data_IF_248192626035
#
_entry.id   IF_248192626035
#
_cell.length_a   1.000
_cell.length_b   1.000
_cell.length_c   1.000
_cell.angle_alpha   90.00
_cell.angle_beta   90.00
_cell.angle_gamma   90.00
#
_symmetry.space_group_name_H-M   'P 1'
#
loop_
_entity.id
_entity.type
_entity.pdbx_description
1 polymer ?
#
# COMPACT_ATOMS: atom_id res chain seq x y z
N UNK A 1 17.31 45.39 59.90
CA UNK A 1 16.11 46.10 60.68
C UNK A 1 14.76 46.78 60.00
N UNK A 2 13.50 46.36 60.61
CA UNK A 2 12.39 46.11 60.76
C UNK A 2 11.93 48.20 60.83
N UNK A 3 10.65 48.19 59.33
CA UNK A 3 9.98 49.23 60.10
C UNK A 3 8.68 49.14 59.19
N UNK A 4 7.56 48.40 59.66
CA UNK A 4 6.32 48.56 59.41
C UNK A 4 5.25 49.63 59.28
N UNK A 5 4.12 49.60 58.89
CA UNK A 5 3.14 50.24 59.00
C UNK A 5 2.77 51.95 57.68
N UNK A 6 1.04 52.40 57.74
CA UNK A 6 -0.04 51.40 57.79
C UNK A 6 -0.86 52.14 57.41
N UNK A 7 -1.97 51.21 55.79
CA UNK A 7 -2.75 51.05 56.40
C UNK A 7 -4.65 52.33 56.34
N UNK A 8 -5.25 52.32 55.40
CA UNK A 8 -6.56 52.05 55.33
C UNK A 8 -6.88 52.51 53.64
N UNK A 9 -7.81 51.27 53.32
CA UNK A 9 -9.23 50.70 53.95
C UNK A 9 -10.48 51.19 53.53
N UNK A 10 -11.12 50.41 52.76
CA UNK A 10 -12.63 50.78 52.27
C UNK A 10 -13.02 49.92 50.80
N UNK A 11 -13.29 49.15 51.19
CA UNK A 11 -14.50 48.24 51.48
C UNK A 11 -15.74 48.02 50.49
N UNK A 12 -16.09 47.25 49.63
CA UNK A 12 -17.49 46.73 49.80
C UNK A 12 -17.63 45.00 49.09
N UNK A 13 -18.13 44.57 50.40
CA UNK A 13 -18.70 43.28 50.22
C UNK A 13 -18.80 42.10 48.78
N UNK A 14 -18.24 40.99 49.73
CA UNK A 14 -17.96 39.28 49.32
C UNK A 14 -19.55 38.86 48.77
N UNK A 15 -19.64 38.09 47.82
CA UNK A 15 -20.36 36.56 48.16
C UNK A 15 -20.07 35.53 47.26
N UNK A 16 -19.21 34.37 47.43
CA UNK A 16 -18.79 33.25 47.18
C UNK A 16 -19.75 32.57 45.58
N UNK A 17 -19.00 32.32 45.03
CA UNK A 17 -19.25 30.52 44.85
C UNK A 17 -17.95 29.74 43.86
N UNK A 18 -17.86 28.58 44.24
CA UNK A 18 -16.90 27.65 43.48
C UNK A 18 -15.87 27.57 42.48
N UNK A 19 -14.89 27.55 42.84
CA UNK A 19 -13.62 27.12 41.84
C UNK A 19 -14.22 25.64 40.51
N UNK A 20 -13.99 26.12 39.36
CA UNK A 20 -14.05 25.57 38.22
C UNK A 20 -12.78 24.70 37.71
N UNK A 21 -12.31 23.66 37.45
CA UNK A 21 -11.06 24.19 36.49
C UNK A 21 -11.15 24.59 34.85
N UNK A 22 -10.03 25.57 34.92
CA UNK A 22 -9.77 25.77 33.73
C UNK A 22 -9.95 24.62 32.77
N UNK A 23 -10.45 24.49 31.72
CA UNK A 23 -10.48 24.10 30.71
C UNK A 23 -9.85 24.39 29.41
N UNK A 24 -8.85 23.49 29.70
CA UNK A 24 -7.53 24.05 27.98
C UNK A 24 -8.35 23.96 26.78
N UNK A 25 -8.51 24.69 25.65
CA UNK A 25 -9.35 24.45 24.70
C UNK A 25 -8.66 23.28 23.62
N UNK A 26 -8.66 22.43 23.65
CA UNK A 26 -7.97 21.79 22.36
C UNK A 26 -8.32 22.36 21.37
N UNK A 27 -7.11 22.28 20.31
CA UNK A 27 -7.63 22.82 18.86
C UNK A 27 -8.02 21.70 17.99
N UNK A 28 -9.48 22.01 17.61
CA UNK A 28 -10.52 21.07 16.98
C UNK A 28 -10.28 21.71 15.49
N UNK A 29 -9.55 20.51 14.44
CA UNK A 29 -9.35 20.50 13.27
C UNK A 29 -9.53 19.31 12.90
N UNK A 30 -10.44 18.89 12.75
CA UNK A 30 -10.54 17.63 11.71
C UNK A 30 -10.38 17.35 10.52
N UNK A 31 -8.69 17.07 9.71
CA UNK A 31 -8.86 17.07 8.39
C UNK A 31 -9.51 15.52 8.21
N UNK A 32 -10.43 15.13 8.07
CA UNK A 32 -10.76 14.27 6.82
C UNK A 32 -10.10 13.93 5.85
N UNK A 33 -9.62 13.05 5.52
CA UNK A 33 -8.41 12.70 4.47
C UNK A 33 -9.43 13.87 3.09
N UNK A 34 -8.13 14.55 2.75
CA UNK A 34 -8.38 15.13 1.53
C UNK A 34 -8.67 14.41 0.32
N UNK A 35 -9.57 14.48 -0.22
CA UNK A 35 -9.71 14.14 -1.77
C UNK A 35 -8.18 13.35 -2.35
N UNK A 36 -8.10 11.95 -2.36
CA UNK A 36 -6.78 11.52 -3.21
C UNK A 36 -6.52 12.75 -4.18
N UNK A 37 -6.13 12.76 -4.69
CA UNK A 37 -5.26 13.36 -6.24
C UNK A 37 -6.40 12.11 -7.63
N UNK A 38 -7.26 12.74 -7.67
CA UNK A 38 -7.47 11.88 -8.96
C UNK A 38 -7.40 12.75 -10.79
N UNK A 39 -7.29 12.31 -11.63
CA UNK A 39 -6.78 12.86 -12.25
C UNK A 39 -7.63 13.46 -13.19
N UNK A 40 -7.41 14.67 -13.82
CA UNK A 40 -8.69 15.67 -13.83
C UNK A 40 -9.33 15.16 -14.93
N UNK A 41 -10.42 15.39 -15.17
CA UNK A 41 -11.59 14.74 -16.09
C UNK A 41 -12.07 13.56 -17.47
N UNK A 42 -11.15 12.28 -17.27
CA UNK A 42 -10.82 11.57 -17.96
C UNK A 42 -11.36 10.40 -17.09
N UNK A 43 -12.66 9.66 -17.60
CA UNK A 43 -12.96 8.33 -17.15
C UNK A 43 -12.05 7.67 -18.00
N UNK A 44 -11.67 6.33 -16.43
CA UNK A 44 -11.15 5.59 -17.45
C UNK A 44 -11.33 4.55 -18.96
N UNK A 45 -10.34 4.20 -19.60
CA UNK A 45 -10.95 3.49 -20.91
C UNK A 45 -11.52 2.32 -20.48
N UNK A 46 -11.50 1.43 -19.55
CA UNK A 46 -11.44 0.41 -18.88
C UNK A 46 -13.76 0.47 -18.31
N UNK A 47 -13.60 1.54 -17.98
CA UNK A 47 -15.24 1.88 -18.18
C UNK A 47 -16.11 2.00 -19.29
N UNK A 48 -15.64 1.47 -20.42
CA UNK A 48 -15.74 1.61 -21.79
C UNK A 48 -16.51 0.38 -21.89
N UNK A 49 -15.65 -0.94 -21.57
CA UNK A 49 -16.08 -2.08 -21.47
C UNK A 49 -17.33 -2.33 -20.53
N UNK A 50 -18.19 -3.42 -20.11
CA UNK A 50 -18.92 -3.49 -18.84
C UNK A 50 -18.99 -4.57 -18.47
N UNK A 51 -17.64 -5.66 -18.88
CA UNK A 51 -17.19 -7.08 -18.70
C UNK A 51 -16.20 -7.17 -18.02
N UNK A 52 -15.48 -5.97 -17.24
CA UNK A 52 -14.17 -6.23 -16.61
C UNK A 52 -14.26 -5.59 -15.12
N UNK A 53 -13.14 -5.88 -14.14
CA UNK A 53 -13.19 -5.78 -12.84
C UNK A 53 -13.29 -4.14 -12.68
N UNK A 54 -13.45 -3.02 -13.27
CA UNK A 54 -13.08 -1.98 -13.13
C UNK A 54 -14.38 -1.65 -13.06
N UNK A 55 -15.51 -1.66 -14.51
CA UNK A 55 -16.75 -1.97 -14.46
C UNK A 55 -17.33 -1.97 -13.07
N UNK A 56 -16.87 -3.46 -12.82
CA UNK A 56 -17.74 -3.90 -11.70
C UNK A 56 -17.79 -3.70 -10.68
N UNK A 57 -16.34 -2.95 -10.24
CA UNK A 57 -15.76 -2.03 -8.93
C UNK A 57 -16.55 -0.89 -8.84
N UNK A 58 -16.89 -0.11 -10.03
CA UNK A 58 -17.32 1.20 -10.12
C UNK A 58 -16.41 2.05 -9.02
N UNK A 59 -17.43 2.65 -8.39
CA UNK A 59 -16.78 3.51 -7.42
C UNK A 59 -16.98 3.44 -5.63
N UNK A 60 -17.05 1.69 -5.78
CA UNK A 60 -16.40 0.87 -3.96
C UNK A 60 -14.95 1.39 -3.91
N UNK A 61 -14.53 1.03 -4.95
CA UNK A 61 -13.34 1.23 -4.26
C UNK A 61 -11.90 0.94 -5.62
N UNK A 62 -10.69 1.50 -5.12
CA UNK A 62 -9.76 1.14 -6.40
C UNK A 62 -9.45 -0.10 -6.59
N UNK A 63 -10.10 -0.65 -8.00
CA UNK A 63 -9.57 -1.80 -8.62
C UNK A 63 -7.87 -1.99 -9.29
N UNK A 64 -7.00 -2.93 -8.67
CA UNK A 64 -5.84 -2.02 -9.17
C UNK A 64 -4.66 -3.41 -9.67
N UNK A 65 -3.94 -3.04 -10.22
CA UNK A 65 -2.89 -4.18 -10.77
C UNK A 65 -1.20 -3.74 -10.23
N UNK A 66 -0.39 -4.69 -9.88
CA UNK A 66 1.39 -4.84 -10.20
C UNK A 66 1.31 -4.80 -11.34
N UNK A 67 2.14 -3.98 -12.24
CA UNK A 67 2.63 -4.21 -13.80
C UNK A 67 4.25 -5.34 -13.06
N UNK A 68 4.12 -6.06 -13.44
CA UNK A 68 4.87 -7.25 -14.03
C UNK A 68 6.16 -6.46 -14.23
N UNK A 69 7.22 -6.64 -13.95
CA UNK A 69 8.53 -6.34 -14.48
C UNK A 69 9.71 -5.85 -13.65
N UNK A 70 10.72 -5.36 -14.16
CA UNK A 70 12.00 -4.66 -13.42
C UNK A 70 12.90 -5.78 -13.05
N UNK A 71 12.66 -7.14 -12.74
CA UNK A 71 12.83 -8.29 -11.80
C UNK A 71 12.81 -8.13 -9.99
N UNK A 72 13.31 -9.12 -9.21
CA UNK A 72 13.63 -9.23 -8.37
C UNK A 72 14.92 -9.30 -8.22
N UNK A 73 15.94 -9.30 -7.51
CA UNK A 73 17.46 -9.37 -6.95
C UNK A 73 18.07 -10.96 -7.32
N UNK A 74 17.40 -11.22 -8.00
CA UNK A 74 17.21 -13.15 -8.23
C UNK A 74 18.20 -13.00 -9.74
N UNK A 75 19.05 -14.18 -9.68
CA UNK A 75 19.99 -13.99 -11.22
C UNK A 75 18.88 -14.98 -12.30
N UNK A 76 17.92 -15.07 -12.01
CA UNK A 76 16.81 -15.05 -13.07
C UNK A 76 16.25 -14.13 -14.22
N UNK A 77 16.53 -14.17 -15.06
CA UNK A 77 15.46 -13.63 -16.00
C UNK A 77 13.91 -13.39 -15.72
N UNK A 78 14.09 -12.09 -15.36
CA UNK A 78 11.97 -11.90 -15.18
C UNK A 78 11.91 -10.87 -16.06
N UNK A 79 10.52 -11.35 -16.56
CA UNK A 79 10.14 -10.33 -17.49
C UNK A 79 9.17 -9.69 -17.57
N UNK A 80 10.15 -8.35 -18.32
CA UNK A 80 9.25 -7.64 -18.48
C UNK A 80 7.95 -6.99 -19.79
N UNK A 81 6.88 -7.49 -19.22
CA UNK A 81 5.83 -7.77 -20.42
C UNK A 81 5.15 -6.20 -20.28
N UNK A 82 5.97 -5.27 -19.63
CA UNK A 82 5.25 -3.93 -19.68
C UNK A 82 5.26 -2.97 -21.19
N UNK A 83 7.18 -3.62 -21.57
CA UNK A 83 7.33 -2.35 -22.36
C UNK A 83 6.93 -3.32 -23.51
N UNK A 84 6.92 -4.76 -24.03
CA UNK A 84 7.09 -5.20 -25.25
C UNK A 84 5.40 -6.19 -25.42
N UNK A 85 4.89 -6.37 -24.69
CA UNK A 85 3.73 -7.16 -24.86
C UNK A 85 2.19 -6.38 -24.66
N UNK A 86 1.84 -5.72 -26.13
CA UNK A 86 0.57 -5.28 -26.08
C UNK A 86 -0.66 -5.47 -25.52
N UNK A 87 -0.95 -7.14 -25.71
CA UNK A 87 -2.15 -7.99 -25.25
C UNK A 87 -2.35 -7.41 -23.60
N UNK A 88 -1.03 -7.48 -23.25
CA UNK A 88 -0.92 -7.45 -21.44
C UNK A 88 -1.38 -5.42 -21.14
N UNK A 89 -0.72 -4.61 -21.57
CA UNK A 89 -1.07 -3.99 -21.66
C UNK A 89 -2.49 -3.00 -21.87
N UNK A 90 -3.08 -3.92 -22.68
CA UNK A 90 -4.66 -4.08 -23.21
C UNK A 90 -4.99 -4.25 -21.82
N UNK A 91 -4.76 -5.53 -21.00
CA UNK A 91 -5.60 -5.75 -20.06
C UNK A 91 -5.36 -4.91 -18.60
N UNK A 92 -4.02 -4.31 -18.81
CA UNK A 92 -3.49 -3.02 -17.69
C UNK A 92 -4.98 -1.82 -17.68
N UNK A 93 -4.86 -1.76 -19.02
CA UNK A 93 -6.16 -0.03 -19.40
C UNK A 93 -7.48 -0.63 -19.25
N UNK A 94 -7.48 -1.49 -19.18
CA UNK A 94 -9.33 -2.27 -19.08
C UNK A 94 -9.90 -3.05 -18.37
N UNK A 95 -8.94 -3.50 -17.17
CA UNK A 95 -9.61 -4.21 -15.85
C UNK A 95 -9.05 -3.53 -14.70
N UNK A 96 -8.36 -2.27 -14.82
CA UNK A 96 -8.04 -2.00 -13.11
C UNK A 96 -7.88 -0.23 -13.59
N UNK A 97 -8.52 0.27 -12.27
CA UNK A 97 -8.40 1.73 -12.09
C UNK A 97 -7.10 2.44 -11.35
N UNK A 98 -5.99 1.39 -10.70
CA UNK A 98 -4.63 1.82 -10.03
C UNK A 98 -3.68 1.05 -10.67
N UNK A 99 -2.74 1.19 -10.64
CA UNK A 99 -1.58 0.93 -11.12
C UNK A 99 -0.10 0.77 -9.90
N UNK A 100 0.51 -0.13 -9.97
CA UNK A 100 2.15 -0.02 -9.38
C UNK A 100 2.71 -0.80 -10.24
N UNK A 101 4.07 0.20 -9.91
CA UNK A 101 5.25 -0.58 -10.74
C UNK A 101 5.54 -1.93 -9.58
N UNK A 102 5.81 -3.20 -10.03
CA UNK A 102 6.13 -4.29 -9.39
C UNK A 102 7.52 -4.11 -8.89
N UNK A 103 8.76 -3.52 -9.33
CA UNK A 103 9.94 -3.09 -9.30
C UNK A 103 10.57 -2.17 -9.37
N UNK A 104 9.82 -1.30 -11.11
CA UNK A 104 10.86 -0.11 -11.76
C UNK A 104 10.54 0.85 -10.70
N UNK A 105 9.84 1.25 -9.58
CA UNK A 105 10.16 2.54 -8.75
C UNK A 105 10.45 1.82 -7.17
N UNK A 106 11.32 0.89 -7.05
CA UNK A 106 12.35 0.52 -5.70
C UNK A 106 13.70 1.14 -6.06
N UNK A 107 14.80 1.25 -5.10
CA UNK A 107 15.86 1.69 -5.17
C UNK A 107 17.12 1.22 -5.74
N UNK A 108 16.81 0.17 -6.32
CA UNK A 108 17.80 -0.54 -7.15
C UNK A 108 17.81 0.06 -8.28
N UNK A 109 16.58 -0.04 -9.09
CA UNK A 109 16.21 0.85 -10.16
C UNK A 109 16.05 2.12 -10.39
N UNK A 110 15.70 3.14 -9.30
CA UNK A 110 15.31 4.30 -9.43
C UNK A 110 17.18 4.72 -9.05
N UNK A 111 17.96 4.29 -8.46
CA UNK A 111 18.83 4.94 -8.13
C UNK A 111 20.11 4.12 -8.22
N UNK A 112 20.35 3.57 -8.92
CA UNK A 112 21.40 2.43 -9.53
C UNK A 112 22.63 3.13 -9.31
N UNK A 113 23.51 4.34 -9.33
CA UNK A 113 24.37 4.88 -8.29
C UNK A 113 24.65 6.27 -7.87
N UNK A 114 25.61 6.36 -6.63
CA UNK A 114 25.52 7.31 -5.63
C UNK A 114 24.08 8.35 -6.31
N UNK A 115 25.06 8.87 -7.47
CA UNK A 115 24.87 10.34 -8.25
C UNK A 115 23.80 10.06 -9.41
N UNK A 116 23.07 9.02 -9.55
CA UNK A 116 22.24 8.58 -11.00
C UNK A 116 20.94 8.30 -10.59
N UNK A 117 20.18 8.58 -11.14
CA UNK A 117 18.76 8.29 -10.99
C UNK A 117 18.56 7.98 -12.50
N UNK A 118 17.63 7.03 -12.50
CA UNK A 118 17.01 6.42 -13.95
C UNK A 118 15.53 6.45 -14.03
N UNK A 119 14.33 7.26 -14.17
CA UNK A 119 12.91 6.90 -13.87
C UNK A 119 12.41 6.69 -15.50
N UNK A 120 12.99 6.04 -16.32
CA UNK A 120 12.73 5.88 -17.77
C UNK A 120 11.63 4.83 -17.53
N UNK A 121 11.55 4.04 -16.96
CA UNK A 121 10.35 3.09 -16.81
C UNK A 121 9.62 3.32 -15.79
N UNK A 122 9.68 4.15 -14.72
CA UNK A 122 8.68 4.80 -14.09
C UNK A 122 7.79 5.52 -14.38
N UNK A 123 8.66 6.53 -15.06
CA UNK A 123 7.68 7.64 -15.59
C UNK A 123 7.18 6.70 -16.99
N UNK A 124 7.26 5.91 -17.64
CA UNK A 124 6.61 5.11 -18.83
C UNK A 124 4.86 4.97 -18.03
N UNK A 125 5.25 4.00 -16.28
CA UNK A 125 4.58 3.54 -15.90
C UNK A 125 3.38 4.68 -15.90
N UNK A 126 3.60 5.46 -15.21
CA UNK A 126 3.00 6.51 -14.75
C UNK A 126 2.40 7.45 -15.44
N UNK A 127 2.95 7.88 -17.07
CA UNK A 127 2.38 8.78 -18.29
C UNK A 127 1.14 7.28 -18.97
N UNK A 128 1.35 5.65 -18.63
CA UNK A 128 0.58 5.20 -19.11
C UNK A 128 -0.82 5.04 -18.22
N UNK A 129 -0.64 5.32 -17.01
CA UNK A 129 -1.51 5.35 -16.07
C UNK A 129 -2.54 6.55 -16.43
N UNK A 130 -1.91 7.46 -16.07
CA UNK A 130 -2.74 8.57 -16.69
C UNK A 130 -3.04 8.70 -17.82
N UNK A 131 -2.51 8.24 -19.06
CA UNK A 131 -3.48 8.28 -20.52
C UNK A 131 -4.70 7.33 -20.65
N UNK A 132 -4.58 6.45 -19.21
CA UNK A 132 -5.55 5.72 -18.99
C UNK A 132 -6.65 6.21 -18.05
N UNK A 133 -5.89 7.19 -17.57
CA UNK A 133 -7.41 7.83 -16.35
C UNK A 133 -6.74 6.53 -14.73
N UNK A 134 -6.17 6.17 -14.58
CA UNK A 134 -5.90 5.31 -13.70
C UNK A 134 -4.83 5.96 -12.77
N UNK A 135 -5.37 6.06 -11.39
CA UNK A 135 -4.04 6.71 -10.59
C UNK A 135 -2.95 5.37 -10.34
N UNK A 136 -2.23 6.15 -9.83
CA UNK A 136 -0.50 5.46 -9.72
C UNK A 136 -0.75 5.10 -7.70
N UNK A 137 -0.11 3.63 -7.30
CA UNK A 137 0.62 3.49 -5.72
C UNK A 137 1.71 3.65 -6.15
N UNK A 138 2.89 4.57 -6.16
CA UNK A 138 3.78 4.29 -5.57
C UNK A 138 4.72 3.70 -4.67
N UNK A 139 5.44 2.24 -4.99
CA UNK A 139 6.29 1.29 -3.94
C UNK A 139 7.49 1.09 -4.39
N UNK A 140 8.60 1.09 -3.48
CA UNK A 140 8.16 1.96 -2.18
C UNK A 140 9.83 2.63 -1.83
N UNK A 141 9.38 3.88 -1.02
CA UNK A 141 10.38 4.75 -0.71
C UNK A 141 11.51 4.19 0.50
N UNK A 142 11.53 3.39 1.42
CA UNK A 142 12.24 2.56 2.28
C UNK A 142 11.45 1.16 2.91
N UNK A 143 12.74 0.40 2.17
CA UNK A 143 12.57 -0.78 2.37
C UNK A 143 14.11 -1.85 2.88
N UNK A 144 14.01 -2.73 3.26
CA UNK A 144 15.00 -3.80 3.99
C UNK A 144 15.67 -4.18 2.43
N UNK A 145 15.12 -4.28 1.46
CA UNK A 145 15.47 -5.30 0.21
C UNK A 145 15.48 -4.56 -0.96
N UNK A 146 15.90 -4.84 -1.84
CA UNK A 146 16.21 -3.83 -3.24
C UNK A 146 16.93 -2.34 -2.87
N UNK A 147 17.77 -2.52 -1.72
CA UNK A 147 18.58 -1.33 -1.80
C UNK A 147 20.46 -1.88 -3.12
N UNK A 148 20.99 -0.86 -3.80
CA UNK A 148 21.43 -1.39 -4.53
C UNK A 148 23.07 -1.35 -3.74
N UNK A 149 23.80 -2.12 -4.47
CA UNK A 149 25.02 -2.43 -3.46
C UNK A 149 25.63 -1.35 -3.24
N UNK A 150 25.92 0.12 -3.82
CA UNK A 150 26.53 1.13 -3.13
C UNK A 150 25.96 1.39 -1.61
N UNK A 151 24.83 1.26 -1.53
CA UNK A 151 24.09 1.45 -0.40
C UNK A 151 24.59 0.37 0.73
N UNK A 152 24.36 -0.95 0.56
CA UNK A 152 24.30 -2.05 1.27
C UNK A 152 25.77 -2.42 2.11
N UNK A 153 26.63 -1.90 0.87
CA UNK A 153 27.87 -2.17 0.91
C UNK A 153 29.02 -0.85 1.38
N UNK A 154 28.43 0.06 1.22
CA UNK A 154 28.87 1.19 0.98
C UNK A 154 29.29 1.72 2.67
N UNK A 155 31.15 2.34 2.48
CA UNK A 155 31.57 2.94 3.48
C UNK A 155 30.43 4.27 3.88
N UNK A 156 29.29 4.44 4.47
CA UNK A 156 28.30 5.42 4.59
C UNK A 156 28.88 5.61 6.65
N UNK A 157 28.82 6.57 6.77
CA UNK A 157 28.68 7.65 8.42
C UNK A 157 26.80 7.64 8.30
N UNK A 158 26.74 7.32 9.71
CA UNK A 158 25.03 7.48 9.82
C UNK A 158 24.56 9.00 9.41
N UNK A 159 24.98 9.68 9.34
CA UNK A 159 24.91 11.13 8.51
C UNK A 159 24.49 11.35 7.68
N UNK A 160 25.81 10.63 6.62
CA UNK A 160 25.59 10.23 5.04
C UNK A 160 24.25 9.54 4.96
N UNK A 161 24.34 8.77 5.51
CA UNK A 161 22.83 7.74 5.41
C UNK A 161 21.78 8.03 5.13
N UNK A 162 21.83 8.84 6.12
CA UNK A 162 20.26 9.38 6.57
C UNK A 162 19.81 10.56 5.36
N UNK A 163 21.11 11.21 5.17
CA UNK A 163 20.81 12.42 4.06
C UNK A 163 20.58 11.58 2.66
N UNK A 164 21.51 10.46 2.68
CA UNK A 164 20.88 9.60 0.85
C UNK A 164 19.68 9.17 0.98
N UNK A 165 18.60 8.56 2.27
CA UNK A 165 17.45 8.24 2.54
C UNK A 165 16.44 9.70 2.20
N UNK A 166 17.25 10.51 2.78
CA UNK A 166 16.20 11.88 2.93
C UNK A 166 16.37 11.95 1.15
N UNK A 167 17.60 12.41 0.86
CA UNK A 167 17.32 13.06 -0.63
C UNK A 167 16.73 12.14 -1.88
N UNK A 168 16.63 10.89 -1.76
CA UNK A 168 15.82 9.90 -2.39
C UNK A 168 14.71 10.36 -2.27
N UNK A 169 14.07 10.37 -0.75
CA UNK A 169 12.65 10.27 -0.59
C UNK A 169 12.30 11.56 -1.33
N UNK A 170 12.57 12.97 -0.97
CA UNK A 170 12.28 14.22 -1.33
C UNK A 170 12.97 14.07 -3.22
N UNK A 171 14.06 13.03 -3.58
CA UNK A 171 13.99 13.06 -5.32
C UNK A 171 12.62 12.69 -5.55
N UNK A 172 12.43 11.52 -5.08
CA UNK A 172 11.10 10.56 -6.14
C UNK A 172 9.95 10.62 -5.66
N UNK A 173 9.61 10.95 -4.61
CA UNK A 173 8.31 11.55 -3.90
C UNK A 173 7.83 13.08 -4.52
N UNK A 174 9.02 13.58 -4.53
CA UNK A 174 8.97 15.52 -5.10
C UNK A 174 8.42 15.49 -6.82
N UNK A 175 9.52 14.71 -7.61
CA UNK A 175 9.02 13.96 -9.07
C UNK A 175 7.50 13.79 -9.23
N UNK A 176 7.05 12.60 -8.46
CA UNK A 176 5.86 12.52 -9.02
C UNK A 176 4.70 13.26 -8.09
N UNK A 177 5.10 14.09 -7.37
CA UNK A 177 4.21 15.19 -6.61
C UNK A 177 2.44 15.32 -7.29
N UNK A 178 1.84 15.02 -6.61
CA UNK A 178 0.24 15.23 -7.28
C UNK A 178 -0.12 14.10 -8.31
N UNK A 179 0.90 12.92 -8.82
CA UNK A 179 0.45 12.04 -9.53
C UNK A 179 0.06 10.84 -9.11
N UNK A 180 0.53 10.90 -7.11
CA UNK A 180 -0.26 9.38 -6.77
C UNK A 180 -0.61 9.19 -5.79
N UNK A 181 -1.81 8.55 -5.40
CA UNK A 181 -2.82 8.47 -4.79
C UNK A 181 -2.01 7.96 -3.72
N UNK A 182 -1.32 7.16 -3.61
CA UNK A 182 -0.88 6.71 -2.08
C UNK A 182 0.56 6.66 -2.23
N UNK A 183 1.34 6.48 -1.20
CA UNK A 183 3.09 5.74 -1.50
C UNK A 183 2.83 4.83 -0.52
N UNK A 184 3.72 4.32 -0.63
CA UNK A 184 4.28 2.71 0.31
C UNK A 184 5.55 3.66 0.98
N UNK A 185 5.38 4.46 2.32
CA UNK A 185 6.61 4.84 2.64
C UNK A 185 7.57 4.24 3.36
N UNK A 186 7.25 3.19 4.12
CA UNK A 186 8.00 2.55 4.73
C UNK A 186 7.25 0.72 4.76
N UNK A 187 8.20 0.00 3.60
CA UNK A 187 7.58 -1.79 3.44
C UNK A 187 8.16 -2.52 4.54
N UNK A 188 7.93 -3.56 5.41
CA UNK A 188 8.48 -4.70 5.57
C UNK A 188 9.34 -4.47 7.13
N UNK A 189 9.18 -3.21 7.85
CA UNK A 189 9.94 -3.07 8.59
C UNK A 189 9.50 -4.56 10.03
N UNK A 190 8.69 -4.81 10.16
CA UNK A 190 9.02 -6.12 10.81
C UNK A 190 9.58 -7.58 10.54
N UNK A 191 9.94 -8.61 11.28
CA UNK A 191 9.92 -9.67 10.79
C UNK A 191 8.74 -10.45 10.94
N UNK A 192 8.57 -11.64 11.03
CA UNK A 192 7.84 -12.75 11.17
C UNK A 192 7.45 -13.15 12.73
N UNK A 193 8.63 -12.63 13.54
CA UNK A 193 8.37 -12.97 14.70
C UNK A 193 7.88 -11.58 15.36
N UNK A 194 7.41 -10.47 15.28
CA UNK A 194 7.12 -9.12 15.45
C UNK A 194 8.11 -8.31 15.66
N UNK A 195 9.14 -9.07 15.55
CA UNK A 195 10.40 -7.73 15.82
C UNK A 195 10.90 -6.46 14.96
N UNK A 196 11.32 -5.69 15.18
CA UNK A 196 11.59 -4.49 14.51
C UNK A 196 12.97 -5.03 13.55
N UNK A 197 13.35 -4.98 12.56
CA UNK A 197 14.39 -5.38 11.63
C UNK A 197 15.74 -4.69 11.90
N UNK A 198 16.06 -4.24 13.26
CA UNK A 198 17.19 -3.75 13.49
C UNK A 198 18.48 -4.51 13.19
N UNK A 199 18.34 -5.19 12.30
CA UNK A 199 19.49 -5.93 11.77
C UNK A 199 19.79 -5.97 9.97
N UNK A 200 18.40 -6.65 9.69
CA UNK A 200 18.03 -6.76 8.57
C UNK A 200 17.88 -5.60 7.35
N UNK A 201 17.33 -4.75 8.18
CA UNK A 201 16.86 -3.69 7.42
C UNK A 201 18.40 -2.29 7.93
N UNK A 202 18.50 -1.99 6.66
CA UNK A 202 20.17 -1.01 6.74
C UNK A 202 19.96 0.49 7.43
N UNK A 203 18.68 1.04 7.50
CA UNK A 203 18.12 2.28 7.40
C UNK A 203 18.00 2.08 8.73
N UNK A 204 16.93 1.15 9.37
CA UNK A 204 16.61 1.04 11.06
C UNK A 204 18.22 0.38 11.87
N UNK A 205 18.73 -0.26 11.15
CA UNK A 205 20.31 -0.88 11.77
C UNK A 205 21.29 0.29 11.84
N UNK A 206 21.62 1.66 10.81
CA UNK A 206 22.42 2.45 11.04
C UNK A 206 21.73 3.38 11.88
N UNK A 207 20.92 3.72 11.52
CA UNK A 207 19.91 5.21 11.79
C UNK A 207 19.22 4.99 13.26
N UNK A 208 18.53 4.10 13.54
CA UNK A 208 17.95 3.80 14.52
C UNK A 208 16.52 4.11 14.06
N UNK A 209 15.03 3.05 15.22
CA UNK A 209 13.47 3.53 14.65
C UNK A 209 13.37 4.75 14.02
N UNK A 210 13.51 5.98 15.04
CA UNK A 210 13.15 7.07 14.71
C UNK A 210 13.52 7.63 13.40
N UNK A 211 14.41 7.05 12.31
CA UNK A 211 13.98 7.32 10.86
C UNK A 211 12.71 6.91 10.01
N UNK A 212 12.11 5.88 10.92
CA UNK A 212 10.18 5.97 9.99
C UNK A 212 9.25 6.84 10.45
N UNK A 213 9.71 7.74 11.42
CA UNK A 213 9.01 8.99 11.63
C UNK A 213 9.63 10.05 10.34
N UNK A 214 10.59 10.11 10.53
CA UNK A 214 11.45 11.07 9.98
C UNK A 214 10.91 11.15 8.11
N UNK A 215 10.63 9.14 7.54
CA UNK A 215 10.31 9.00 6.17
C UNK A 215 9.04 9.58 5.66
N UNK A 216 8.25 9.67 7.10
CA UNK A 216 6.92 10.02 6.64
C UNK A 216 6.94 11.41 6.66
N UNK A 217 7.43 12.10 7.46
CA UNK A 217 7.50 13.73 7.49
C UNK A 217 8.30 13.82 6.18
N UNK A 218 9.52 13.83 5.62
CA UNK A 218 9.59 13.71 4.34
C UNK A 218 9.51 13.45 3.34
N UNK A 219 8.47 12.61 3.36
CA UNK A 219 7.09 12.18 1.88
C UNK A 219 6.42 13.38 2.19
N UNK A 220 5.62 13.76 3.12
CA UNK A 220 4.73 14.47 3.11
C UNK A 220 5.05 15.89 2.92
N UNK A 221 6.40 16.38 2.97
CA UNK A 221 6.74 17.29 2.96
C UNK A 221 7.20 17.64 0.97
N UNK A 222 7.66 16.73 0.23
CA UNK A 222 7.69 16.63 -0.64
C UNK A 222 6.46 16.20 -1.30
N UNK A 223 5.31 15.57 -1.38
CA UNK A 223 3.76 15.49 -2.18
C UNK A 223 3.08 15.21 -0.84
N UNK A 224 2.64 16.40 -0.52
CA UNK A 224 1.36 16.55 0.22
C UNK A 224 -0.06 16.10 0.25
N UNK A 225 -0.01 15.89 -0.87
CA UNK A 225 -1.45 15.84 -1.57
C UNK A 225 -1.37 13.85 -1.55
N UNK A 226 -0.32 13.23 -1.85
CA UNK A 226 -0.60 11.74 -1.53
C UNK A 226 -0.70 11.21 -0.51
N UNK A 227 -1.43 9.99 0.16
CA UNK A 227 -1.97 9.55 1.14
C UNK A 227 -0.40 8.53 1.39
N UNK A 228 0.09 8.41 2.76
CA UNK A 228 1.44 7.81 3.37
C UNK A 228 1.15 6.93 3.79
N UNK A 229 1.46 5.61 3.75
CA UNK A 229 0.71 4.03 4.15
C UNK A 229 2.27 3.26 4.43
N UNK A 230 1.80 2.43 5.39
CA UNK A 230 2.93 1.16 5.91
C UNK A 230 2.38 0.36 5.17
N UNK A 231 3.44 -0.55 4.71
CA UNK A 231 3.05 -1.64 3.93
C UNK A 231 3.82 -3.04 4.60
N UNK A 232 2.68 -4.24 4.59
CA UNK A 232 3.75 -5.38 5.00
C UNK A 232 2.59 -6.61 4.80
N UNK A 233 3.45 -7.72 4.92
CA UNK A 233 3.10 -9.12 4.81
C UNK A 233 2.62 -9.89 5.54
N UNK A 234 2.16 -11.12 6.25
CA UNK A 234 1.69 -11.78 7.23
C UNK A 234 0.73 -10.86 8.12
N UNK A 235 0.42 -9.92 7.59
CA UNK A 235 -0.72 -8.90 8.53
C UNK A 235 -1.89 -8.58 8.24
N UNK A 236 -2.24 -9.70 7.70
CA UNK A 236 -3.41 -9.92 7.23
C UNK A 236 -4.83 -9.96 7.71
N UNK A 237 -4.47 -11.06 8.65
CA UNK A 237 -5.36 -10.67 10.17
C UNK A 237 -4.89 -10.58 11.24
N UNK A 238 -5.09 -10.51 12.97
CA UNK A 238 -5.23 -10.05 14.09
C UNK A 238 -3.95 -11.00 14.37
N UNK A 239 -2.77 -10.59 14.63
CA UNK A 239 -1.74 -11.01 14.80
C UNK A 239 -0.26 -10.27 15.82
N UNK A 240 0.44 -11.01 16.38
CA UNK A 240 1.55 -10.68 16.89
C UNK A 240 2.03 -9.16 15.83
N UNK A 241 2.11 -9.58 14.68
CA UNK A 241 2.92 -8.06 13.45
C UNK A 241 1.67 -7.51 13.89
N UNK A 242 0.62 -7.70 13.02
CA UNK A 242 -0.32 -6.61 12.68
C UNK A 242 -0.32 -5.91 14.44
N UNK A 243 -0.42 -6.18 15.33
CA UNK A 243 -0.28 -5.74 16.65
C UNK A 243 0.83 -4.50 16.79
N UNK A 244 1.87 -4.82 16.65
CA UNK A 244 3.26 -4.36 16.22
C UNK A 244 2.96 -2.51 15.43
N UNK A 245 2.82 -3.62 14.64
CA UNK A 245 1.80 -2.12 13.70
C UNK A 245 1.00 -1.13 14.41
N UNK A 246 -0.23 -1.95 14.97
CA UNK A 246 -0.91 -0.74 15.63
C UNK A 246 -0.34 -0.17 16.28
N UNK A 247 0.70 -0.80 17.35
CA UNK A 247 1.14 0.17 18.49
C UNK A 247 1.91 1.13 18.24
N UNK A 248 2.77 1.00 17.34
CA UNK A 248 3.78 1.83 16.65
C UNK A 248 3.00 3.35 15.57
N UNK A 249 1.87 3.09 15.26
CA UNK A 249 1.12 3.91 14.56
C UNK A 249 0.31 4.67 15.44
N UNK A 250 -0.04 3.98 16.77
CA UNK A 250 -0.89 4.73 17.54
C UNK A 250 0.21 5.83 18.30
N UNK A 251 1.49 5.38 18.38
CA UNK A 251 2.42 6.38 18.83
C UNK A 251 2.95 7.66 17.85
N UNK A 252 3.00 7.22 16.67
CA UNK A 252 3.57 8.04 15.58
C UNK A 252 1.81 9.53 15.17
N UNK A 253 0.94 8.60 15.65
CA UNK A 253 0.17 9.89 15.41
C UNK A 253 -0.20 10.60 16.60
N UNK A 254 0.18 9.79 17.76
CA UNK A 254 0.25 11.04 19.16
C UNK A 254 1.37 12.24 18.59
N UNK A 255 2.61 11.79 18.41
CA UNK A 255 3.94 12.89 17.52
C UNK A 255 3.52 13.34 16.06
N UNK A 256 2.46 13.10 15.87
CA UNK A 256 1.81 14.35 14.79
C UNK A 256 2.84 13.86 13.57
N UNK A 257 3.08 12.64 13.00
CA UNK A 257 4.07 12.35 12.05
C UNK A 257 2.54 12.06 10.57
N UNK A 258 2.60 12.43 9.94
CA UNK A 258 1.57 12.56 8.80
C UNK A 258 1.50 10.90 8.17
N UNK A 259 1.13 10.16 9.13
CA UNK A 259 0.85 8.75 8.53
C UNK A 259 -0.65 8.74 8.55
N UNK A 260 -1.03 8.16 7.18
CA UNK A 260 -2.57 8.16 6.44
C UNK A 260 -3.33 6.82 6.29
N UNK A 261 -2.29 5.83 6.50
CA UNK A 261 -2.45 4.63 6.20
C UNK A 261 -1.86 3.14 6.37
N UNK A 262 -2.55 2.34 6.92
CA UNK A 262 -2.12 0.80 6.42
C UNK A 262 -2.42 -0.06 5.99
N UNK A 263 -1.57 -0.51 4.76
CA UNK A 263 -2.01 -1.86 3.64
C UNK A 263 -1.57 -3.19 4.43
N UNK A 264 -2.06 -4.05 3.79
CA UNK A 264 -1.65 -6.02 3.90
C UNK A 264 -1.47 -5.92 2.62
N UNK A 265 -0.46 -7.01 2.59
CA UNK A 265 -0.36 -7.44 1.14
C UNK A 265 -1.03 -8.60 0.88
N UNK A 266 -1.25 -8.98 1.65
CA UNK A 266 -2.80 -10.35 0.73
C UNK A 266 -1.82 -11.81 0.24
N UNK A 267 -0.94 -11.98 0.77
CA UNK A 267 -0.03 -12.75 -0.07
C UNK A 267 -0.13 -13.99 0.61
N UNK A 268 -1.91 -15.05 -0.25
CA UNK A 268 -2.03 -16.33 0.77
C UNK A 268 -1.53 -17.06 -0.41
N UNK A 269 -1.20 -18.40 0.53
CA UNK A 269 -1.25 -19.41 0.09
C UNK A 269 -2.40 -20.77 0.51
N UNK A 270 -2.55 -21.70 -0.34
CA UNK A 270 -3.54 -23.07 -0.15
C UNK A 270 -3.50 -24.06 0.84
N UNK A 271 -2.08 -23.38 1.46
CA UNK A 271 -1.21 -24.18 2.27
C UNK A 271 -1.59 -24.31 3.44
N UNK A 272 -2.15 -22.83 4.19
CA UNK A 272 -2.37 -22.24 5.13
C UNK A 272 -4.14 -21.66 4.83
N UNK A 273 -4.96 -21.57 6.35
CA UNK A 273 -6.01 -21.48 6.56
C UNK A 273 -6.12 -19.52 5.87
N UNK A 274 -7.53 -20.04 5.47
CA UNK A 274 -7.35 -18.51 5.24
C UNK A 274 -7.56 -17.59 6.70
N UNK A 275 -7.07 -15.85 6.78
CA UNK A 275 -7.38 -15.16 7.80
C UNK A 275 -8.56 -14.93 7.54
N UNK A 276 -9.20 -15.33 8.94
CA UNK A 276 -11.21 -15.25 9.08
C UNK A 276 -11.38 -13.85 9.43
N UNK A 277 -10.21 -13.25 10.33
CA UNK A 277 -10.27 -11.87 11.01
C UNK A 277 -10.12 -10.86 10.01
N UNK A 278 -9.29 -10.86 8.86
CA UNK A 278 -9.32 -10.08 7.86
C UNK A 278 -9.91 -8.04 8.03
N UNK A 279 -10.91 -8.29 7.99
CA UNK A 279 -12.33 -6.97 7.80
C UNK A 279 -11.70 -6.68 9.18
N UNK A 280 -11.92 -7.58 10.40
CA UNK A 280 -11.50 -6.92 11.67
C UNK A 280 -10.54 -6.23 12.06
N UNK A 281 -9.15 -6.18 10.81
CA UNK A 281 -7.90 -6.26 11.28
C UNK A 281 -7.70 -5.02 10.66
N UNK A 282 -8.33 -4.74 9.28
CA UNK A 282 -8.70 -3.69 8.75
C UNK A 282 -9.34 -2.63 9.22
N UNK A 283 -10.13 -2.90 9.98
CA UNK A 283 -11.08 -1.88 10.69
C UNK A 283 -10.79 -1.42 11.88
N UNK A 284 -9.74 -2.13 12.65
CA UNK A 284 -8.88 -1.61 13.75
C UNK A 284 -8.15 -0.30 13.30
N UNK A 285 -7.62 -0.48 12.06
CA UNK A 285 -6.85 0.60 11.80
C UNK A 285 -7.32 1.79 10.94
N UNK A 286 -8.48 1.40 10.32
CA UNK A 286 -9.82 2.80 10.19
C UNK A 286 -10.16 3.18 11.51
N UNK A 287 -10.75 2.64 12.45
CA UNK A 287 -11.03 3.06 13.61
C UNK A 287 -9.59 4.03 14.28
N UNK A 288 -8.47 4.03 13.77
CA UNK A 288 -7.33 5.03 14.29
C UNK A 288 -7.62 6.28 13.46
N UNK A 289 -8.71 6.31 12.33
CA UNK A 289 -8.71 7.13 11.21
C UNK A 289 -7.98 7.37 9.83
N UNK A 290 -7.27 6.04 9.87
CA UNK A 290 -6.40 5.52 8.87
C UNK A 290 -7.49 5.37 7.84
N UNK A 291 -6.75 5.01 6.46
CA UNK A 291 -7.11 4.32 5.11
C UNK A 291 -6.48 3.10 5.62
N UNK A 292 -7.07 2.19 4.97
CA UNK A 292 -6.77 0.64 4.29
C UNK A 292 -6.66 0.58 3.23
N UNK A 293 -6.01 -0.88 2.92
CA UNK A 293 -5.74 -1.32 1.87
C UNK A 293 -5.28 -2.42 1.83
N UNK A 294 -6.00 -3.69 0.88
CA UNK A 294 -5.38 -4.71 0.41
C UNK A 294 -3.91 -4.35 -0.76
N UNK A 295 -2.78 -4.97 -1.01
CA UNK A 295 -2.11 -4.19 -1.88
C UNK A 295 -1.51 -5.24 -2.66
N UNK A 296 -1.06 -6.67 -2.64
CA UNK A 296 -0.38 -7.23 -3.72
C UNK A 296 -1.05 -8.54 -3.29
N UNK A 297 -2.17 -8.37 -3.52
CA UNK A 297 -3.30 -9.55 -3.50
C UNK A 297 -2.91 -11.02 -4.84
N UNK A 298 -2.28 -11.69 -4.09
CA UNK A 298 -1.94 -13.25 -4.81
C UNK A 298 -2.42 -14.51 -3.81
N UNK A 299 -3.18 -15.40 -4.75
CA UNK A 299 -3.45 -16.69 -3.80
C UNK A 299 -2.70 -18.03 -4.59
N UNK A 300 -1.49 -18.16 -4.30
CA UNK A 300 -0.64 -19.47 -4.53
C UNK A 300 -1.52 -20.92 -4.15
N UNK A 301 -0.72 -21.92 -5.10
CA UNK A 301 -1.41 -23.18 -4.76
C UNK A 301 -0.12 -24.14 -5.00
N UNK A 302 0.13 -25.31 -4.55
CA UNK A 302 0.82 -26.30 -4.86
C UNK A 302 0.99 -26.91 -6.44
N UNK A 303 1.42 -26.77 -7.26
CA UNK A 303 1.70 -27.14 -8.43
C UNK A 303 2.78 -27.63 -9.19
N UNK A 304 2.75 -29.13 -9.41
CA UNK A 304 4.29 -29.60 -9.99
C UNK A 304 4.51 -29.13 -11.21
N UNK A 305 5.97 -28.92 -11.79
CA UNK A 305 6.01 -28.79 -12.68
C UNK A 305 5.19 -29.09 -14.20
N UNK A 306 5.41 -28.30 -15.07
CA UNK A 306 4.56 -29.18 -16.39
C UNK A 306 3.27 -29.55 -15.72
N UNK A 307 2.63 -29.57 -14.38
CA UNK A 307 1.39 -29.91 -14.36
C UNK A 307 0.41 -28.81 -14.14
N UNK A 308 -1.30 -29.38 -14.00
CA UNK A 308 -2.20 -28.24 -13.93
C UNK A 308 -2.65 -28.00 -12.66
N UNK A 309 -3.44 -26.71 -11.74
CA UNK A 309 -4.16 -27.29 -10.76
C UNK A 309 -5.27 -27.71 -10.74
N UNK A 310 -5.81 -28.33 -10.05
CA UNK A 310 -7.15 -29.58 -9.67
C UNK A 310 -8.28 -28.37 -9.93
N UNK A 311 -9.39 -28.95 -10.04
CA UNK A 311 -10.53 -28.15 -9.96
C UNK A 311 -10.72 -27.76 -8.93
N UNK A 312 -10.48 -28.63 -7.99
CA UNK A 312 -10.56 -28.59 -6.12
C UNK A 312 -9.95 -27.03 -5.87
N UNK A 313 -8.88 -27.20 -5.98
CA UNK A 313 -7.63 -26.01 -5.92
C UNK A 313 -8.09 -24.72 -6.48
N UNK A 314 -8.84 -24.66 -7.86
CA UNK A 314 -9.19 -23.51 -8.33
C UNK A 314 -10.25 -23.08 -7.96
N UNK A 315 -11.61 -23.95 -7.39
CA UNK A 315 -12.23 -23.74 -6.49
C UNK A 315 -12.26 -22.96 -5.20
N UNK A 316 -11.07 -23.43 -4.38
CA UNK A 316 -10.51 -22.60 -3.55
C UNK A 316 -9.94 -21.62 -3.64
N UNK A 317 -9.22 -21.41 -4.52
CA UNK A 317 -8.51 -20.07 -4.74
C UNK A 317 -9.83 -18.52 -5.13
N UNK A 318 -10.44 -19.52 -5.55
CA UNK A 318 -11.83 -18.61 -6.10
C UNK A 318 -12.39 -18.11 -4.34
N UNK A 319 -12.67 -18.94 -3.60
CA UNK A 319 -13.54 -18.65 -2.48
C UNK A 319 -12.12 -17.59 -2.22
N UNK A 320 -10.65 -17.63 -1.81
CA UNK A 320 -9.69 -16.99 -1.14
C UNK A 320 -10.05 -15.06 -1.69
N UNK A 321 -10.27 -15.32 -2.66
CA UNK A 321 -9.89 -14.46 -3.86
C UNK A 321 -11.48 -13.21 -3.59
N UNK A 322 -12.15 -14.10 -3.49
CA UNK A 322 -13.98 -13.70 -3.02
C UNK A 322 -13.59 -13.31 -1.78
N UNK A 323 -13.43 -13.99 -0.88
CA UNK A 323 -13.13 -13.11 0.46
C UNK A 323 -12.44 -12.15 1.45
N UNK A 324 -11.12 -12.13 0.36
CA UNK A 324 -10.71 -10.95 0.63
C UNK A 324 -11.16 -9.76 -0.37
N UNK A 325 -11.82 -10.03 -1.36
CA UNK A 325 -12.63 -8.57 -1.82
C UNK A 325 -13.40 -8.22 -0.90
N UNK A 326 -14.39 -9.01 -0.28
CA UNK A 326 -15.39 -9.07 0.09
C UNK A 326 -15.31 -8.14 2.03
N UNK A 327 -14.08 -8.62 1.94
CA UNK A 327 -13.39 -8.04 3.28
C UNK A 327 -13.23 -6.72 3.19
N UNK A 328 -12.14 -6.38 2.11
CA UNK A 328 -11.95 -5.10 1.94
C UNK A 328 -13.24 -3.85 1.65
N UNK A 329 -14.13 -4.65 0.85
CA UNK A 329 -15.57 -4.17 0.52
C UNK A 329 -16.40 -3.73 1.89
N UNK A 330 -16.43 -3.97 2.79
CA UNK A 330 -16.77 -4.69 4.40
C UNK A 330 -16.55 -3.23 5.29
N UNK A 331 -15.06 -2.60 4.69
CA UNK A 331 -14.41 -1.43 5.52
C UNK A 331 -14.46 -0.40 5.65
N UNK A 332 -15.12 0.66 5.38
CA UNK A 332 -15.16 1.86 4.60
C UNK A 332 -14.43 2.66 4.50
N UNK A 333 -13.18 2.39 5.21
CA UNK A 333 -12.09 2.74 5.24
C UNK A 333 -10.97 2.23 4.32
N UNK A 334 -12.00 1.06 4.06
CA UNK A 334 -10.64 0.25 2.56
C UNK A 334 -10.76 1.00 1.34
N UNK A 335 -9.29 2.18 0.89
CA UNK A 335 -10.03 2.58 -0.30
C UNK A 335 -9.06 1.90 -1.51
N UNK A 336 -8.71 0.71 -1.04
CA UNK A 336 -8.13 -0.20 -2.79
C UNK A 336 -8.37 -1.68 -2.65
N UNK A 337 -8.00 -2.22 -3.80
CA UNK A 337 -7.69 -3.63 -3.58
C UNK A 337 -7.21 -4.00 -4.79
N UNK A 338 -5.65 -4.61 -4.72
CA UNK A 338 -4.85 -4.56 -6.06
C UNK A 338 -4.13 -5.87 -5.80
N UNK A 339 -4.12 -6.68 -7.08
CA UNK A 339 -3.63 -7.99 -7.73
C UNK A 339 -2.40 -7.79 -7.70
N UNK A 340 -1.65 -8.49 -7.21
CA UNK A 340 0.15 -8.75 -7.36
C UNK A 340 0.49 -9.62 -8.86
N UNK A 341 0.06 -8.62 -10.04
CA UNK A 341 0.22 -9.26 -11.31
C UNK A 341 -1.11 -9.64 -11.32
N UNK A 342 -1.34 -10.35 -13.06
CA UNK A 342 -2.87 -10.52 -13.53
C UNK A 342 -2.87 -11.67 -14.12
N UNK A 343 -1.28 -12.03 -14.96
CA UNK A 343 -0.86 -13.41 -15.66
C UNK A 343 -0.01 -14.45 -14.90
N UNK A 344 -0.25 -15.60 -14.61
CA UNK A 344 0.37 -16.39 -14.19
C UNK A 344 1.65 -16.72 -15.02
N UNK A 345 2.26 -16.45 -15.91
CA UNK A 345 3.33 -16.65 -16.55
C UNK A 345 4.43 -15.32 -16.29
N UNK A 346 3.92 -14.64 -15.62
CA UNK A 346 4.25 -13.25 -15.26
C UNK A 346 4.36 -13.05 -13.85
N UNK A 347 3.77 -13.86 -12.97
CA UNK A 347 4.29 -14.01 -11.45
C UNK A 347 5.56 -14.20 -11.10
N UNK A 348 5.44 -13.81 -9.92
CA UNK A 348 6.76 -13.80 -9.05
C UNK A 348 6.52 -15.26 -8.37
N UNK A 349 5.81 -16.04 -7.95
CA UNK A 349 5.33 -16.59 -6.95
C UNK A 349 6.41 -18.05 -7.44
N UNK A 350 6.60 -18.39 -8.76
CA UNK A 350 7.20 -19.80 -9.00
C UNK A 350 8.48 -19.46 -8.38
N UNK A 351 9.25 -18.68 -8.81
CA UNK A 351 10.51 -17.92 -8.52
C UNK A 351 10.63 -18.12 -6.79
N UNK A 352 9.95 -17.24 -6.01
CA UNK A 352 10.08 -17.47 -4.87
C UNK A 352 10.12 -18.76 -3.99
N UNK A 353 8.64 -19.32 -4.48
CA UNK A 353 8.41 -20.34 -3.92
C UNK A 353 7.93 -21.70 -4.53
N UNK A 354 9.54 -22.57 -4.90
CA UNK A 354 9.31 -23.79 -5.48
C UNK A 354 8.04 -24.93 -5.29
N UNK A 355 7.38 -25.24 -6.53
CA UNK A 355 6.51 -25.85 -6.19
C UNK A 355 5.06 -25.38 -6.03
N UNK A 356 5.23 -24.34 -5.77
CA UNK A 356 3.69 -23.02 -5.90
C UNK A 356 3.70 -22.23 -7.11
N UNK A 357 2.15 -22.33 -7.75
CA UNK A 357 2.25 -21.52 -8.92
C UNK A 357 0.79 -21.11 -8.80
N UNK A 358 0.38 -20.67 -10.08
CA UNK A 358 -0.93 -20.23 -10.74
C UNK A 358 -1.82 -19.34 -9.87
N UNK A 359 -0.80 -18.27 -9.08
CA UNK A 359 -1.62 -17.27 -8.58
C UNK A 359 -2.36 -16.21 -8.26
N UNK A 360 -2.21 -16.32 -9.96
CA UNK A 360 -3.39 -14.66 -9.93
C UNK A 360 -4.23 -15.32 -10.68
N UNK A 361 -5.35 -14.39 -11.55
CA UNK A 361 -6.67 -14.17 -12.17
C UNK A 361 -6.80 -14.84 -13.62
N UNK A 362 -5.88 -14.35 -14.22
CA UNK A 362 -6.10 -14.88 -15.50
C UNK A 362 -5.07 -16.03 -15.48
N UNK A 363 -5.13 -16.96 -16.60
CA UNK A 363 -4.30 -17.56 -18.09
C UNK A 363 -3.10 -17.06 -18.67
N UNK A 364 -2.25 -18.00 -18.64
CA UNK A 364 -1.16 -17.05 -19.78
C UNK A 364 -1.77 -16.74 -21.19
N UNK A 365 -2.63 -17.38 -21.85
CA UNK A 365 -3.16 -16.69 -22.93
C UNK A 365 -5.00 -16.09 -22.39
N UNK A 366 -4.66 -15.06 -21.34
CA UNK A 366 -5.59 -14.86 -21.34
C UNK A 366 -7.10 -14.70 -20.44
N UNK A 367 -7.47 -15.97 -20.95
CA UNK A 367 -8.53 -16.57 -20.47
C UNK A 367 -8.93 -16.21 -18.85
N UNK A 368 -9.73 -16.01 -18.35
CA UNK A 368 -10.60 -16.22 -17.16
C UNK A 368 -10.46 -17.30 -16.23
N UNK A 369 -9.70 -17.19 -15.22
CA UNK A 369 -9.71 -18.50 -14.06
C UNK A 369 -11.43 -18.00 -13.38
N UNK A 370 -11.68 -19.15 -12.31
CA UNK A 370 -12.23 -18.88 -11.27
C UNK A 370 -12.39 -18.07 -10.32
N UNK A 371 -11.34 -17.86 -10.19
CA UNK A 371 -10.81 -16.64 -9.11
C UNK A 371 -10.93 -14.76 -9.91
N UNK A 372 -10.73 -14.70 -10.94
CA UNK A 372 -10.90 -13.95 -11.47
C UNK A 372 -12.72 -13.30 -11.49
N UNK A 373 -13.91 -14.42 -12.01
CA UNK A 373 -15.20 -14.18 -11.82
C UNK A 373 -15.25 -14.09 -10.23
N UNK A 374 -14.81 -14.59 -9.10
CA UNK A 374 -15.11 -15.03 -7.76
C UNK A 374 -14.67 -13.35 -7.38
N UNK A 375 -13.85 -12.55 -7.68
CA UNK A 375 -13.84 -11.35 -7.74
C UNK A 375 -14.50 -10.49 -8.48
N UNK A 376 -15.03 -10.58 -9.75
CA UNK A 376 -15.57 -10.17 -10.51
C UNK A 376 -17.49 -9.93 -9.96
N UNK A 377 -17.76 -10.87 -9.50
CA UNK A 377 -18.78 -11.21 -8.73
C UNK A 377 -19.13 -10.39 -7.10
N UNK A 378 -18.17 -10.13 -6.21
CA UNK A 378 -18.14 -9.73 -5.08
C UNK A 378 -17.87 -8.23 -5.59
N UNK A 379 -17.34 -7.44 -6.33
CA UNK A 379 -17.25 -6.51 -6.89
C UNK A 379 -18.92 -5.87 -7.34
N UNK A 380 -19.35 -6.77 -8.35
CA UNK A 380 -20.43 -6.81 -8.76
C UNK A 380 -21.64 -6.43 -8.11
N UNK A 381 -21.62 -7.19 -7.00
CA UNK A 381 -22.61 -7.41 -5.90
C UNK A 381 -22.27 -5.99 -5.08
N UNK A 382 -21.39 -5.46 -4.47
CA UNK A 382 -21.60 -4.13 -3.41
C UNK A 382 -21.30 -2.81 -4.05
N UNK A 383 -21.48 -3.03 -5.68
CA UNK A 383 -21.42 -1.56 -6.27
C UNK A 383 -22.99 -1.59 -7.00
N UNK A 384 -23.87 -2.62 -6.78
CA UNK A 384 -25.23 -2.88 -7.26
C UNK A 384 -25.11 -3.12 -8.44
N UNK A 385 -24.79 -3.37 -9.27
CA UNK A 385 -24.15 -4.30 -10.81
C UNK A 385 -24.34 -5.88 -10.79
N UNK A 386 -24.58 -6.52 -9.49
CA UNK A 386 -25.30 -8.04 -9.89
C UNK A 386 -26.48 -8.13 -10.90
N UNK A 387 -26.15 -8.70 -11.98
CA UNK A 387 -27.03 -9.62 -12.81
C UNK A 387 -26.82 -8.40 -14.43
N UNK A 388 -26.11 -7.53 -14.20
CA UNK A 388 -26.03 -7.19 -14.84
C UNK A 388 -25.96 -7.88 -16.62
N UNK A 389 -26.11 -7.06 -18.08
CA UNK A 389 -25.82 -8.60 -19.14
C UNK A 389 -24.80 -8.78 -19.28
N UNK A 390 -23.81 -7.43 -19.10
CA UNK A 390 -22.49 -7.55 -19.56
C UNK A 390 -21.25 -8.13 -18.40
N UNK A 391 -22.12 -8.93 -17.62
CA UNK A 391 -21.31 -9.23 -16.31
C UNK A 391 -21.83 -10.75 -16.33
N UNK A 392 -22.56 -10.95 -17.15
CA UNK A 392 -23.20 -12.97 -17.37
C UNK A 392 -22.25 -13.33 -17.83
N UNK A 393 -21.98 -14.32 -17.73
CA UNK A 393 -21.15 -15.68 -18.01
C UNK A 393 -21.23 -16.21 -19.30
#
# INVERSE_FOLDING_TARGET
MRRRQILTAGAVATTIAAAAPAAIAAPGGGGGPKKPPGNGRSKPPGLAKKDNLAFAAGDTLKIGCAIAGGGHHTDEDYPDPFTSDQPYREVLASEFTSLSAENQMKWDHLRPAPDTYDFTDADAIADFAEANGQVVRGHTLMWHSQNPEWIEQGDHTPEQLREILRDHIYTVAGRYAGRMQQWDVVNEIFDDNAELRTTGNIWIRELGPEIIADCFRWANEADPEALLFFNDYNVDGINAKSDAYYALIVDLLADGVPVHGFSTQGHLSLRYGFPDDLADNLQRFADLGLQTAVTELDVRMDVAEGEAPTPEQLEQQADYYRRVTEAALSVEGCSSLTLWGVLDKYSWVPVTFPGEAAATVLWDDFSRKPAYYAVQDALAEASGREGHPALRR
#
